data_IF_123929697687
#
_entry.id   IF_123929697687
#
_cell.length_a   1.000
_cell.length_b   1.000
_cell.length_c   1.000
_cell.angle_alpha   90.00
_cell.angle_beta   90.00
_cell.angle_gamma   90.00
#
_symmetry.space_group_name_H-M   'P 1'
#
loop_
_entity.id
_entity.type
_entity.pdbx_description
1 polymer ?
#
# COMPACT_ATOMS: atom_id res chain seq x y z
N UNK A 1 4.87 15.05 32.13
CA UNK A 1 4.90 13.50 31.98
C UNK A 1 4.99 12.95 30.65
N UNK A 2 5.84 12.42 30.04
CA UNK A 2 6.07 12.38 28.41
C UNK A 2 6.01 10.76 28.82
N UNK A 3 4.96 10.25 28.42
CA UNK A 3 4.74 9.02 28.06
C UNK A 3 5.31 8.36 26.26
N UNK A 4 6.37 8.00 26.87
CA UNK A 4 6.95 6.93 25.64
C UNK A 4 6.49 5.90 24.67
N UNK A 5 5.80 5.92 23.85
CA UNK A 5 4.93 4.86 23.06
C UNK A 5 5.96 3.63 22.68
N UNK A 6 5.70 2.33 22.74
CA UNK A 6 6.74 1.41 22.88
C UNK A 6 7.27 1.17 21.32
N UNK A 7 8.37 0.65 21.40
CA UNK A 7 8.95 0.72 19.61
C UNK A 7 8.67 -0.62 19.11
N UNK A 8 8.07 -0.12 18.27
CA UNK A 8 7.52 -1.58 17.43
C UNK A 8 8.94 -2.06 16.89
N UNK A 9 9.47 -3.66 17.16
CA UNK A 9 10.81 -3.88 16.90
C UNK A 9 9.80 -4.97 15.41
N UNK A 10 10.50 -4.41 13.81
CA UNK A 10 10.43 -5.13 13.01
C UNK A 10 10.00 -6.48 13.20
N UNK A 11 8.84 -7.36 12.77
CA UNK A 11 8.89 -8.86 12.62
C UNK A 11 10.04 -9.27 11.93
N UNK A 12 11.09 -10.07 12.54
CA UNK A 12 11.86 -11.17 12.01
C UNK A 12 11.76 -11.79 10.27
N UNK A 13 12.72 -11.12 9.77
CA UNK A 13 12.43 -12.21 8.47
C UNK A 13 12.18 -13.54 8.55
N UNK A 14 11.07 -13.94 7.07
CA UNK A 14 11.14 -15.84 7.40
C UNK A 14 12.34 -16.13 7.79
N UNK A 15 13.09 -17.25 8.38
CA UNK A 15 14.33 -17.38 8.30
C UNK A 15 14.19 -18.32 7.18
N UNK A 16 14.56 -18.49 5.93
CA UNK A 16 14.55 -19.52 5.16
C UNK A 16 15.27 -20.71 5.68
N UNK A 17 14.33 -21.60 6.50
CA UNK A 17 15.09 -23.07 6.45
C UNK A 17 14.94 -23.59 4.75
N UNK A 18 16.07 -23.62 4.38
CA UNK A 18 16.27 -24.52 3.34
C UNK A 18 15.87 -26.00 3.65
N UNK A 19 14.57 -26.21 2.88
CA UNK A 19 14.55 -27.33 2.65
C UNK A 19 15.00 -28.37 2.55
N UNK A 20 16.63 -28.60 2.17
CA UNK A 20 17.81 -29.11 2.31
C UNK A 20 18.54 -29.11 3.48
N UNK A 21 18.22 -29.02 4.65
CA UNK A 21 18.83 -28.75 5.66
C UNK A 21 17.26 -30.04 6.88
N UNK A 22 16.50 -30.21 6.29
CA UNK A 22 15.58 -31.16 6.81
C UNK A 22 15.42 -32.83 6.56
N UNK A 23 16.48 -32.92 4.77
CA UNK A 23 16.47 -33.48 4.51
C UNK A 23 17.58 -33.95 4.26
N UNK A 24 18.28 -35.16 4.36
CA UNK A 24 20.21 -35.39 4.14
C UNK A 24 20.61 -35.67 3.03
N UNK A 25 21.02 -35.91 2.06
CA UNK A 25 21.51 -35.56 0.74
C UNK A 25 20.98 -36.76 0.09
N UNK A 26 19.98 -36.30 -0.82
CA UNK A 26 19.39 -37.53 -1.61
C UNK A 26 20.39 -37.79 -2.76
N UNK A 27 19.70 -38.88 -2.83
CA UNK A 27 19.37 -40.24 -2.69
C UNK A 27 19.82 -40.73 -1.08
N UNK A 28 19.38 -41.41 -0.24
CA UNK A 28 19.48 -41.65 0.78
C UNK A 28 20.44 -43.00 0.67
N UNK A 29 21.97 -43.15 1.34
CA UNK A 29 22.48 -44.21 0.91
C UNK A 29 22.12 -45.77 0.54
N UNK A 30 20.93 -45.88 1.85
CA UNK A 30 20.26 -46.76 1.51
C UNK A 30 19.70 -47.16 0.66
N UNK A 31 19.26 -46.88 -0.24
CA UNK A 31 18.99 -46.68 -1.53
C UNK A 31 19.33 -47.02 -2.66
N UNK A 32 20.99 -46.48 -2.29
CA UNK A 32 22.10 -46.33 -3.61
C UNK A 32 22.17 -48.26 -4.03
N UNK A 33 22.45 -48.66 -2.70
CA UNK A 33 22.39 -50.15 -2.60
C UNK A 33 21.85 -51.24 -3.59
N UNK A 34 20.78 -50.83 -3.48
CA UNK A 34 19.29 -51.85 -4.18
C UNK A 34 19.07 -51.53 -5.71
N UNK A 35 20.17 -50.58 -6.50
CA UNK A 35 19.71 -50.42 -7.99
C UNK A 35 20.78 -51.16 -8.27
N UNK A 36 21.45 -51.89 -7.90
CA UNK A 36 22.28 -53.31 -8.55
C UNK A 36 21.19 -54.30 -8.28
N UNK A 37 20.36 -54.67 -7.76
CA UNK A 37 19.37 -55.71 -7.81
C UNK A 37 18.33 -56.12 -8.84
N UNK A 38 18.09 -54.80 -9.29
CA UNK A 38 17.05 -54.70 -10.34
C UNK A 38 17.32 -54.81 -12.02
N UNK A 39 17.27 -56.59 -11.68
CA UNK A 39 17.23 -57.17 -13.19
C UNK A 39 16.64 -56.78 -14.54
N UNK A 40 16.73 -55.52 -15.04
CA UNK A 40 15.93 -55.25 -15.97
C UNK A 40 15.28 -56.20 -16.95
N UNK A 41 14.41 -56.88 -17.23
CA UNK A 41 13.77 -57.54 -18.14
C UNK A 41 14.12 -57.84 -19.59
N UNK A 42 14.93 -58.93 -19.81
CA UNK A 42 15.53 -58.98 -21.18
C UNK A 42 14.58 -57.92 -22.37
N UNK A 43 15.67 -57.97 -23.16
CA UNK A 43 14.50 -56.71 -24.22
C UNK A 43 13.73 -58.16 -25.06
N UNK A 44 12.78 -58.27 -25.32
CA UNK A 44 12.29 -59.35 -25.87
C UNK A 44 11.91 -59.08 -27.62
N UNK A 45 12.14 -60.00 -28.10
CA UNK A 45 12.10 -59.75 -29.80
C UNK A 45 10.52 -59.48 -30.33
N UNK A 46 10.58 -58.94 -30.92
CA UNK A 46 8.78 -59.13 -31.18
C UNK A 46 8.82 -59.69 -32.59
N UNK A 47 9.41 -60.00 -33.13
CA UNK A 47 9.66 -61.18 -34.40
C UNK A 47 9.95 -62.50 -34.15
N UNK A 48 10.31 -62.61 -32.88
CA UNK A 48 10.62 -64.22 -32.14
C UNK A 48 10.23 -64.31 -31.10
N UNK A 49 8.86 -64.32 -30.21
CA UNK A 49 8.52 -63.76 -29.24
C UNK A 49 8.64 -65.53 -28.59
N UNK A 50 9.70 -65.09 -27.75
CA UNK A 50 9.54 -66.81 -26.85
C UNK A 50 8.29 -67.78 -26.38
N UNK A 51 8.88 -68.70 -26.57
CA UNK A 51 7.58 -69.98 -26.32
C UNK A 51 6.70 -69.73 -24.94
N UNK A 52 5.62 -69.77 -24.55
CA UNK A 52 4.89 -70.03 -23.14
C UNK A 52 5.64 -70.90 -22.45
N UNK A 53 6.28 -70.21 -21.54
CA UNK A 53 7.16 -71.18 -20.08
C UNK A 53 5.83 -72.25 -19.63
N UNK A 54 4.56 -72.05 -19.92
CA UNK A 54 3.77 -72.54 -19.46
C UNK A 54 2.55 -72.36 -20.29
N UNK A 55 1.02 -73.57 -20.51
CA UNK A 55 0.06 -72.99 -20.95
C UNK A 55 -0.59 -72.16 -19.79
N UNK A 56 -0.96 -70.88 -20.49
CA UNK A 56 -1.81 -70.12 -19.76
C UNK A 56 -3.08 -70.21 -19.73
N UNK A 57 -3.32 -71.40 -18.54
CA UNK A 57 -5.03 -71.38 -18.56
C UNK A 57 -5.29 -70.13 -17.69
N UNK A 58 -5.20 -68.67 -18.24
CA UNK A 58 -6.27 -67.63 -17.77
C UNK A 58 -7.41 -67.71 -18.69
N UNK A 59 -8.42 -68.65 -17.87
CA UNK A 59 -9.73 -68.00 -17.75
C UNK A 59 -10.06 -66.42 -17.72
N UNK A 60 -10.57 -66.08 -18.89
CA UNK A 60 -10.94 -64.96 -19.24
C UNK A 60 -11.72 -64.08 -18.27
N UNK A 61 -11.91 -64.85 -17.35
CA UNK A 61 -13.36 -64.68 -16.49
C UNK A 61 -12.66 -62.95 -15.71
N UNK A 62 -13.03 -62.38 -16.19
CA UNK A 62 -13.15 -60.57 -14.99
C UNK A 62 -13.68 -60.24 -13.91
N UNK A 63 -14.37 -61.47 -13.67
CA UNK A 63 -15.98 -61.81 -12.50
C UNK A 63 -15.55 -60.97 -11.58
N UNK A 64 -14.06 -60.96 -10.77
CA UNK A 64 -13.77 -60.39 -9.71
C UNK A 64 -13.52 -58.81 -9.73
N UNK A 65 -12.82 -58.47 -11.04
CA UNK A 65 -12.67 -57.27 -11.17
C UNK A 65 -13.91 -56.36 -11.51
N UNK A 66 -15.10 -56.93 -11.97
CA UNK A 66 -16.09 -56.30 -12.68
C UNK A 66 -16.72 -56.01 -10.93
N UNK A 67 -16.59 -57.16 -9.94
CA UNK A 67 -17.28 -57.31 -8.69
C UNK A 67 -16.78 -56.04 -8.23
N UNK A 68 -15.39 -55.92 -8.20
CA UNK A 68 -14.80 -54.29 -7.68
C UNK A 68 -15.53 -53.45 -8.02
N UNK A 69 -15.20 -53.22 -9.07
CA UNK A 69 -16.05 -52.28 -9.93
C UNK A 69 -17.82 -51.92 -9.54
N UNK A 70 -17.83 -52.89 -9.82
CA UNK A 70 -19.69 -52.24 -9.26
C UNK A 70 -19.46 -52.28 -8.06
N UNK A 71 -19.23 -52.79 -6.73
CA UNK A 71 -19.05 -52.24 -5.16
C UNK A 71 -18.98 -50.96 -5.48
N UNK A 72 -17.43 -50.28 -5.70
CA UNK A 72 -17.18 -49.09 -5.62
C UNK A 72 -17.94 -48.15 -6.61
N UNK A 73 -18.97 -48.49 -7.30
CA UNK A 73 -19.66 -47.62 -8.30
C UNK A 73 -21.14 -47.32 -7.40
N UNK A 74 -21.17 -48.53 -6.11
CA UNK A 74 -22.38 -48.62 -5.38
C UNK A 74 -22.31 -47.57 -4.54
N UNK A 75 -20.90 -47.73 -3.91
CA UNK A 75 -20.38 -46.91 -2.65
C UNK A 75 -20.05 -45.35 -3.00
N UNK A 76 -19.96 -44.95 -4.29
CA UNK A 76 -19.92 -43.80 -4.78
C UNK A 76 -21.72 -43.06 -4.94
N UNK A 77 -22.36 -43.88 -5.18
CA UNK A 77 -23.43 -43.54 -5.99
C UNK A 77 -24.16 -43.05 -4.31
N UNK A 78 -24.13 -43.97 -3.85
CA UNK A 78 -24.55 -43.69 -1.70
C UNK A 78 -23.88 -42.59 -1.05
N UNK A 79 -22.82 -42.55 -1.44
CA UNK A 79 -21.99 -41.63 -0.92
C UNK A 79 -22.55 -39.95 -1.23
N UNK A 80 -22.65 -39.72 -2.84
CA UNK A 80 -23.08 -38.39 -3.53
C UNK A 80 -24.33 -38.73 -2.94
N UNK A 81 -25.49 -39.25 -3.11
CA UNK A 81 -26.43 -39.36 -2.40
C UNK A 81 -26.61 -38.57 -0.91
N UNK A 82 -25.47 -39.28 -0.24
CA UNK A 82 -25.80 -38.89 1.70
C UNK A 82 -25.49 -37.26 1.26
N UNK A 83 -24.41 -37.34 0.53
CA UNK A 83 -24.08 -35.71 0.74
C UNK A 83 -25.19 -34.59 -0.01
N UNK A 84 -25.49 -35.29 -0.82
CA UNK A 84 -26.90 -34.03 -1.53
C UNK A 84 -28.00 -34.29 -0.26
N UNK A 85 -28.39 -35.38 -0.05
CA UNK A 85 -29.53 -34.93 1.36
C UNK A 85 -29.15 -34.56 2.64
N UNK A 86 -27.73 -34.65 2.99
CA UNK A 86 -27.05 -34.19 4.61
C UNK A 86 -27.31 -32.90 4.80
N UNK A 87 -27.38 -32.39 3.40
CA UNK A 87 -26.87 -30.73 3.54
C UNK A 87 -28.17 -29.81 3.78
N UNK A 88 -29.61 -30.62 3.32
CA UNK A 88 -30.84 -30.12 3.57
C UNK A 88 -31.75 -30.64 4.46
N UNK A 89 -31.42 -32.18 4.55
CA UNK A 89 -32.63 -32.97 5.61
C UNK A 89 -32.51 -32.51 6.71
N UNK A 90 -30.80 -32.80 7.78
CA UNK A 90 -30.92 -32.24 8.92
C UNK A 90 -31.63 -31.31 9.48
N UNK A 91 -31.95 -29.75 8.66
CA UNK A 91 -32.31 -28.47 9.19
C UNK A 91 -33.95 -28.31 9.06
N UNK A 92 -34.42 -29.87 8.01
CA UNK A 92 -36.04 -29.84 8.59
C UNK A 92 -36.74 -30.86 8.96
N UNK A 93 -35.83 -31.92 8.97
CA UNK A 93 -36.15 -33.92 8.56
C UNK A 93 -35.49 -34.21 10.24
N UNK A 94 -34.42 -33.73 10.23
CA UNK A 94 -32.89 -33.90 11.09
C UNK A 94 -34.02 -34.18 12.62
N UNK A 95 -33.19 -34.45 14.22
CA UNK A 95 -33.94 -34.15 15.23
C UNK A 95 -33.55 -32.99 15.89
N UNK A 96 -34.44 -32.80 17.08
CA UNK A 96 -34.34 -30.91 17.56
C UNK A 96 -32.89 -30.58 17.40
N UNK A 97 -32.32 -31.29 17.81
CA UNK A 97 -30.84 -30.75 18.10
C UNK A 97 -29.87 -30.18 16.96
N UNK A 98 -30.37 -31.11 15.95
CA UNK A 98 -29.54 -30.33 14.49
C UNK A 98 -30.49 -28.95 13.82
N UNK A 99 -31.75 -28.91 14.10
CA UNK A 99 -32.76 -27.98 13.25
C UNK A 99 -32.13 -26.50 14.32
N UNK A 100 -32.09 -27.11 15.74
CA UNK A 100 -31.11 -25.37 16.49
C UNK A 100 -30.28 -25.13 16.27
N UNK A 101 -29.12 -26.21 15.91
CA UNK A 101 -27.74 -25.85 15.43
C UNK A 101 -27.72 -25.21 14.13
N UNK A 102 -29.03 -25.71 13.20
CA UNK A 102 -28.91 -24.64 12.15
C UNK A 102 -29.59 -23.39 12.03
N UNK A 103 -30.94 -23.36 13.17
CA UNK A 103 -31.31 -21.92 13.69
C UNK A 103 -30.32 -21.20 14.03
N UNK A 104 -29.43 -21.61 14.79
CA UNK A 104 -28.64 -20.38 15.87
C UNK A 104 -27.33 -20.16 15.06
N UNK A 105 -26.89 -21.02 13.59
CA UNK A 105 -25.57 -20.36 13.33
C UNK A 105 -26.48 -19.67 12.25
N UNK A 106 -27.57 -19.36 11.63
CA UNK A 106 -28.05 -18.27 10.63
C UNK A 106 -28.16 -17.05 11.61
N UNK A 107 -28.84 -17.17 13.11
CA UNK A 107 -28.75 -15.76 14.01
C UNK A 107 -27.10 -15.52 14.37
N UNK A 108 -26.44 -16.17 14.54
CA UNK A 108 -25.04 -15.92 14.91
C UNK A 108 -24.69 -15.16 13.33
N UNK A 109 -24.72 -15.49 12.40
CA UNK A 109 -24.37 -14.89 10.80
C UNK A 109 -24.99 -13.63 10.89
N UNK A 110 -26.32 -13.57 11.01
CA UNK A 110 -27.13 -12.38 11.74
C UNK A 110 -26.63 -11.43 12.39
N UNK A 111 -26.24 -11.78 13.10
CA UNK A 111 -25.55 -10.80 14.12
C UNK A 111 -24.39 -10.46 14.19
N UNK A 112 -23.66 -11.12 13.25
CA UNK A 112 -21.92 -10.60 12.49
C UNK A 112 -22.43 -9.78 11.78
N UNK A 113 -23.23 -10.22 10.77
CA UNK A 113 -23.41 -8.97 9.98
C UNK A 113 -24.32 -7.76 10.03
N UNK A 114 -24.68 -7.90 11.45
CA UNK A 114 -25.38 -5.66 11.62
C UNK A 114 -24.03 -5.65 12.78
N UNK A 115 -23.09 -6.33 13.45
CA UNK A 115 -21.70 -5.54 13.97
C UNK A 115 -20.94 -5.42 13.05
N UNK A 116 -20.43 -5.90 12.09
CA UNK A 116 -20.11 -5.32 10.87
C UNK A 116 -20.61 -4.20 10.16
N UNK A 117 -22.21 -3.77 9.83
CA UNK A 117 -22.32 -2.90 9.00
C UNK A 117 -22.40 -1.98 10.14
N UNK A 118 -22.59 -2.03 11.57
CA UNK A 118 -22.51 -0.74 12.56
C UNK A 118 -20.93 -0.63 12.45
N UNK A 119 -20.08 -1.67 12.74
CA UNK A 119 -18.30 -1.17 13.03
C UNK A 119 -18.40 -0.50 11.68
N UNK A 120 -18.84 -0.92 10.37
CA UNK A 120 -18.44 0.17 8.75
C UNK A 120 -19.08 1.49 9.17
N UNK A 121 -20.35 1.63 9.69
CA UNK A 121 -20.68 3.25 9.69
C UNK A 121 -19.89 4.07 11.13
N UNK A 122 -19.51 3.13 11.75
CA UNK A 122 -18.30 4.22 12.92
C UNK A 122 -17.28 4.39 12.05
N UNK A 123 -16.80 3.54 11.49
CA UNK A 123 -15.12 3.73 10.72
C UNK A 123 -16.02 5.04 9.42
N UNK A 124 -16.59 4.34 8.54
CA UNK A 124 -17.09 5.94 7.84
C UNK A 124 -17.30 7.26 8.09
N UNK A 125 -17.98 7.14 9.67
CA UNK A 125 -18.43 8.54 10.06
C UNK A 125 -17.16 9.30 10.85
N UNK A 126 -16.41 8.39 11.50
CA UNK A 126 -14.69 8.85 11.75
C UNK A 126 -14.22 9.40 11.03
N UNK A 127 -13.90 8.89 9.59
CA UNK A 127 -13.50 9.61 8.60
C UNK A 127 -13.46 10.61 7.83
N UNK A 128 -14.84 10.67 7.82
CA UNK A 128 -15.71 12.01 7.50
C UNK A 128 -15.45 13.21 8.60
N UNK A 129 -15.76 12.65 10.17
CA UNK A 129 -15.26 13.67 11.23
C UNK A 129 -13.62 14.02 11.10
N UNK A 130 -12.08 12.94 10.41
CA UNK A 130 -11.34 13.72 10.44
C UNK A 130 -10.81 14.45 8.72
N UNK A 131 -12.06 13.99 8.01
CA UNK A 131 -11.59 14.83 6.71
C UNK A 131 -12.72 16.25 7.23
N UNK A 132 -13.09 16.55 7.80
CA UNK A 132 -13.57 17.77 7.87
C UNK A 132 -13.12 18.92 9.26
N UNK A 133 -12.08 17.98 9.55
CA UNK A 133 -11.41 18.47 10.31
C UNK A 133 -10.34 19.23 10.29
N UNK A 134 -9.55 18.40 9.05
CA UNK A 134 -8.49 18.68 8.00
C UNK A 134 -8.92 19.69 7.33
N UNK A 135 -10.14 20.32 6.58
CA UNK A 135 -10.65 21.03 5.90
C UNK A 135 -10.73 22.17 6.61
N UNK A 136 -11.34 22.17 7.86
CA UNK A 136 -11.72 23.21 8.90
C UNK A 136 -9.93 24.26 8.80
N UNK A 137 -8.85 23.10 9.53
CA UNK A 137 -7.33 23.53 10.30
C UNK A 137 -6.96 24.42 8.65
N UNK A 138 -7.07 23.48 7.54
CA UNK A 138 -6.71 24.34 6.10
C UNK A 138 -7.09 25.72 5.71
N UNK A 139 -8.43 25.87 6.46
CA UNK A 139 -9.29 26.94 6.20
C UNK A 139 -8.75 28.19 6.83
N UNK A 140 -8.00 27.85 8.54
CA UNK A 140 -7.38 28.55 9.40
C UNK A 140 -6.37 29.00 8.68
N UNK A 141 -5.62 27.83 8.43
CA UNK A 141 -3.98 28.17 7.98
C UNK A 141 -4.21 29.29 6.64
N UNK A 142 -4.99 29.15 5.94
CA UNK A 142 -5.06 30.32 4.48
C UNK A 142 -5.16 31.41 5.37
N UNK A 143 -6.46 31.80 5.75
CA UNK A 143 -6.90 32.71 6.81
C UNK A 143 -5.65 33.28 7.15
N UNK A 144 -4.82 32.49 8.04
CA UNK A 144 -3.18 33.12 8.79
C UNK A 144 -2.46 33.66 7.89
N UNK A 145 -2.05 33.04 6.37
CA UNK A 145 -1.09 33.41 5.44
C UNK A 145 -1.59 34.55 4.52
N UNK A 146 -2.98 34.82 4.32
CA UNK A 146 -3.64 35.80 3.71
C UNK A 146 -3.42 37.03 5.05
N UNK A 147 -3.47 36.86 5.73
CA UNK A 147 -3.49 37.95 7.24
C UNK A 147 -1.79 38.58 7.19
N UNK A 148 -0.67 37.55 6.48
CA UNK A 148 0.64 37.74 6.49
C UNK A 148 0.94 38.61 5.76
N UNK A 149 0.23 38.01 4.40
CA UNK A 149 0.69 38.38 3.33
C UNK A 149 0.08 40.31 2.89
N UNK A 150 -1.14 40.20 3.44
CA UNK A 150 -1.47 41.68 3.64
C UNK A 150 -0.41 42.69 4.35
N UNK A 151 -0.09 41.98 5.82
CA UNK A 151 1.15 42.76 6.58
C UNK A 151 2.39 42.90 5.68
N UNK A 152 2.63 41.59 4.99
CA UNK A 152 4.31 41.73 4.09
C UNK A 152 3.86 42.62 2.99
N UNK A 153 2.92 42.98 2.32
CA UNK A 153 2.57 43.49 1.58
C UNK A 153 2.93 45.00 2.12
N UNK A 154 1.95 45.74 2.82
CA UNK A 154 1.93 46.80 3.49
C UNK A 154 3.91 47.14 4.00
N UNK A 155 4.34 46.16 4.55
CA UNK A 155 5.54 46.77 5.19
C UNK A 155 6.28 47.02 3.91
N UNK A 156 6.32 46.13 2.71
CA UNK A 156 7.10 46.43 1.37
C UNK A 156 7.01 47.98 1.22
N UNK A 157 5.68 48.10 0.96
CA UNK A 157 5.16 49.37 0.11
C UNK A 157 5.41 50.94 1.45
N UNK A 158 5.50 50.25 2.69
CA UNK A 158 5.83 51.38 3.59
C UNK A 158 7.35 51.71 3.20
N UNK A 159 8.16 50.77 3.11
CA UNK A 159 9.89 50.79 3.55
C UNK A 159 9.97 51.56 1.82
N UNK A 160 9.47 50.90 0.87
CA UNK A 160 9.78 51.93 -0.72
C UNK A 160 9.34 53.39 -0.65
N UNK A 161 8.20 53.53 0.37
CA UNK A 161 7.63 55.17 0.36
C UNK A 161 8.74 55.82 1.35
N UNK A 162 9.53 55.20 2.43
CA UNK A 162 10.33 55.46 2.75
C UNK A 162 12.06 56.40 2.54
N UNK A 163 11.89 54.99 1.47
CA UNK A 163 13.25 55.26 0.90
C UNK A 163 13.32 56.00 -0.34
N UNK A 164 11.96 55.83 -0.89
CA UNK A 164 11.68 56.97 -1.57
C UNK A 164 11.97 58.35 -1.43
N UNK A 165 11.38 58.71 -0.04
CA UNK A 165 11.70 59.88 0.56
C UNK A 165 12.65 59.94 0.62
N UNK A 166 13.25 59.25 1.34
CA UNK A 166 15.01 59.40 1.83
C UNK A 166 15.52 60.08 0.99
N UNK A 167 15.79 59.36 -0.84
CA UNK A 167 16.44 59.46 -1.92
C UNK A 167 15.79 60.87 -2.55
N UNK A 168 14.66 61.24 -2.45
CA UNK A 168 14.21 62.53 -2.84
C UNK A 168 14.83 63.61 -1.97
N UNK A 169 15.01 63.77 -0.85
CA UNK A 169 15.37 64.55 0.66
C UNK A 169 16.97 64.58 -0.16
N UNK A 170 17.25 63.23 -0.06
CA UNK A 170 19.22 63.87 -0.32
C UNK A 170 19.95 64.11 -1.83
N UNK A 171 18.81 64.24 -2.53
CA UNK A 171 18.72 64.61 -4.26
C UNK A 171 18.64 66.39 -4.07
N UNK A 172 17.51 65.99 -3.06
CA UNK A 172 17.56 68.06 -2.67
C UNK A 172 18.67 68.93 -2.06
N UNK A 173 19.27 67.98 -1.00
CA UNK A 173 19.79 68.11 -0.58
C UNK A 173 21.40 68.47 -1.73
N UNK A 174 21.48 67.58 -2.39
CA UNK A 174 22.66 67.47 -3.32
C UNK A 174 22.03 68.83 -4.09
N UNK A 175 21.12 69.35 -4.78
CA UNK A 175 21.16 70.02 -5.48
C UNK A 175 21.38 71.03 -5.04
N UNK A 176 20.68 71.40 -3.64
CA UNK A 176 20.75 72.84 -2.99
C UNK A 176 22.57 72.65 -2.84
N UNK A 177 23.18 72.25 -2.24
CA UNK A 177 24.84 72.08 -1.97
C UNK A 177 25.33 72.50 -3.65
N UNK A 178 25.13 71.90 -4.71
CA UNK A 178 25.59 72.41 -5.29
C UNK A 178 25.00 73.92 -6.21
N UNK A 179 23.88 74.15 -5.95
CA UNK A 179 23.57 75.60 -5.83
C UNK A 179 24.46 76.74 -5.76
N UNK A 180 24.75 76.61 -4.06
CA UNK A 180 25.83 77.31 -3.00
C UNK A 180 27.02 76.86 -3.87
N UNK A 181 27.46 75.86 -4.15
CA UNK A 181 29.34 75.79 -5.14
C UNK A 181 29.15 76.41 -6.26
N UNK A 182 28.29 76.71 -6.75
CA UNK A 182 28.22 77.22 -8.07
C UNK A 182 28.19 78.62 -8.34
N UNK A 183 27.34 79.35 -7.20
CA UNK A 183 26.92 80.30 -7.02
C UNK A 183 28.21 80.84 -6.39
N UNK A 184 28.87 80.35 -5.21
CA UNK A 184 30.09 80.94 -4.83
C UNK A 184 30.91 81.03 -6.01
N UNK A 185 31.34 80.14 -6.76
CA UNK A 185 32.28 79.83 -7.74
C UNK A 185 32.07 80.95 -8.71
N UNK A 186 30.88 81.31 -9.33
CA UNK A 186 30.27 82.34 -9.62
C UNK A 186 30.48 83.65 -9.49
N UNK A 187 30.54 84.00 -8.04
CA UNK A 187 30.65 84.94 -7.40
C UNK A 187 32.09 85.42 -7.40
N UNK A 188 33.22 84.90 -7.56
CA UNK A 188 34.65 84.49 -7.35
C UNK A 188 34.48 84.99 -9.17
N UNK A 189 34.47 84.20 -9.70
CA UNK A 189 34.71 85.21 -11.51
C UNK A 189 34.14 86.18 -11.61
N UNK A 190 33.33 86.78 -11.14
CA UNK A 190 32.75 88.13 -11.30
C UNK A 190 33.51 89.19 -10.89
N UNK A 191 34.06 89.04 -10.00
CA UNK A 191 35.57 89.78 -9.28
C UNK A 191 36.53 89.99 -10.59
N UNK A 192 36.60 88.99 -11.62
CA UNK A 192 37.63 89.20 -12.73
C UNK A 192 37.10 89.33 -14.22
N UNK A 193 35.90 89.05 -14.24
CA UNK A 193 35.00 89.46 -15.34
C UNK A 193 33.58 89.88 -14.74
N UNK A 194 33.09 91.18 -15.65
CA UNK A 194 31.56 91.83 -14.33
C UNK A 194 30.47 91.08 -15.17
N UNK A 195 30.40 89.98 -16.50
CA UNK A 195 29.66 89.59 -16.99
C UNK A 195 29.14 88.35 -16.29
N UNK A 196 27.41 88.03 -15.84
CA UNK A 196 27.34 86.81 -15.45
C UNK A 196 26.85 86.13 -17.13
N UNK A 197 28.04 85.29 -17.46
CA UNK A 197 27.59 84.56 -18.81
C UNK A 197 26.68 83.69 -18.52
N UNK A 198 26.71 83.19 -16.93
CA UNK A 198 26.26 81.29 -16.92
C UNK A 198 24.34 81.88 -16.27
N UNK A 199 24.51 82.88 -16.13
CA UNK A 199 22.77 83.57 -15.87
C UNK A 199 22.26 82.81 -14.52
N UNK A 200 23.48 82.05 -13.40
CA UNK A 200 23.05 81.88 -12.40
C UNK A 200 22.62 81.86 -11.14
N UNK A 201 23.42 83.43 -11.32
CA UNK A 201 23.46 84.09 -9.94
C UNK A 201 22.08 85.47 -10.47
N UNK A 202 20.95 84.55 -9.94
CA UNK A 202 19.54 85.44 -9.41
C UNK A 202 18.99 85.69 -7.91
#
# INVERSE_FOLDING_TARGET
MTTSLPRLTPSCTPRSVSAAASYGPYPPRELTSTWNQMKFPNKINVLAPPPPRKRINTSWETTPQHWHNDRRRLLMQQKEHERYHSAWSKPFYGPPADKEAYRRHFREVLKKQMEDADTKKRVEFQAKLHESEAVVEYDKQCKIQDFQDVVKKYNYLKHFRDENKSFMEESWEKSRFNKVVTDRYDREILRYNPINWSGTLS
#
